data_IF_520795539105
#
_entry.id   IF_520795539105
#
_cell.length_a   1.000
_cell.length_b   1.000
_cell.length_c   1.000
_cell.angle_alpha   90.00
_cell.angle_beta   90.00
_cell.angle_gamma   90.00
#
_symmetry.space_group_name_H-M   'P 1'
#
loop_
_entity.id
_entity.type
_entity.pdbx_description
1 polymer ?
#
# COMPACT_ATOMS: atom_id res chain seq x y z
N UNK A 1 -23.27 -26.66 6.17
CA UNK A 1 -22.88 -26.04 5.75
C UNK A 1 -22.88 -25.25 5.16
N UNK A 2 -22.86 -24.73 4.61
CA UNK A 2 -22.57 -23.94 3.92
C UNK A 2 -22.11 -23.52 3.53
N UNK A 3 -22.32 -23.28 2.96
CA UNK A 3 -21.56 -22.97 2.47
C UNK A 3 -21.70 -21.65 1.95
N UNK A 4 -20.46 -21.09 2.09
CA UNK A 4 -20.63 -19.62 1.03
C UNK A 4 -20.47 -20.56 -0.08
N UNK A 5 -20.94 -20.54 -0.88
CA UNK A 5 -20.76 -20.96 -2.35
C UNK A 5 -20.10 -19.73 -3.49
N UNK A 6 -20.28 -18.31 -3.06
CA UNK A 6 -19.70 -17.50 -3.77
C UNK A 6 -18.11 -17.46 -3.34
N UNK A 7 -17.21 -17.29 -4.37
CA UNK A 7 -15.97 -16.99 -4.45
C UNK A 7 -15.86 -15.56 -4.05
N UNK A 8 -15.19 -15.19 -2.54
CA UNK A 8 -15.01 -13.58 -2.13
C UNK A 8 -13.90 -13.10 -2.97
N UNK A 9 -14.02 -12.49 -3.79
CA UNK A 9 -12.59 -11.33 -4.10
C UNK A 9 -11.81 -10.64 -2.47
N UNK A 10 -10.71 -11.32 -1.75
CA UNK A 10 -10.46 -10.90 -0.90
C UNK A 10 -9.35 -9.43 -1.13
N UNK A 11 -9.71 -8.10 -0.85
CA UNK A 11 -8.78 -7.12 -1.61
C UNK A 11 -8.30 -6.85 -0.33
N UNK A 12 -6.63 -6.96 0.01
CA UNK A 12 -5.93 -6.75 0.64
C UNK A 12 -5.47 -5.42 1.01
N UNK A 13 -5.92 -4.42 1.19
CA UNK A 13 -5.61 -3.13 1.22
C UNK A 13 -4.52 -2.75 2.67
N UNK A 14 -4.12 -3.35 3.47
CA UNK A 14 -3.65 -3.31 4.52
C UNK A 14 -1.96 -3.58 4.02
N UNK A 15 -1.51 -4.80 3.14
CA UNK A 15 -0.96 -4.63 2.83
C UNK A 15 -0.08 -3.47 1.94
N UNK A 16 -0.35 -3.21 1.40
CA UNK A 16 0.11 -1.70 0.26
C UNK A 16 -0.32 -0.48 1.02
N UNK A 17 -0.75 0.00 2.62
CA UNK A 17 -0.66 1.00 3.23
C UNK A 17 0.35 0.62 4.25
N UNK A 18 0.76 -0.71 4.93
CA UNK A 18 1.85 -0.79 5.75
C UNK A 18 2.96 -0.53 4.93
N UNK A 19 3.25 -0.95 3.36
CA UNK A 19 4.58 -0.38 3.07
C UNK A 19 4.57 0.69 2.52
N UNK A 20 3.70 1.07 2.51
CA UNK A 20 3.76 2.66 1.89
C UNK A 20 4.28 3.44 2.76
N UNK A 21 3.88 3.09 4.13
CA UNK A 21 4.18 3.86 5.53
C UNK A 21 5.62 3.38 5.61
N UNK A 22 6.06 2.07 5.56
CA UNK A 22 7.28 2.11 6.07
C UNK A 22 8.06 2.45 5.16
N UNK A 23 8.21 2.38 3.77
CA UNK A 23 8.79 3.22 2.69
C UNK A 23 8.93 4.79 2.82
N UNK A 24 7.79 5.10 3.78
CA UNK A 24 7.87 7.06 4.48
C UNK A 24 8.73 6.99 5.24
N UNK A 25 8.94 5.83 6.05
CA UNK A 25 9.66 6.26 7.55
C UNK A 25 11.21 5.91 6.79
N UNK A 26 11.54 4.96 6.07
CA UNK A 26 12.52 4.84 5.80
C UNK A 26 13.12 5.77 4.42
N UNK A 27 12.17 6.14 3.74
CA UNK A 27 12.84 7.41 3.04
C UNK A 27 13.24 9.02 4.37
N UNK A 28 12.41 9.00 5.26
CA UNK A 28 12.78 9.71 6.25
C UNK A 28 14.10 9.73 7.11
N UNK A 29 14.36 7.88 7.42
CA UNK A 29 15.41 8.09 8.12
C UNK A 29 17.18 8.04 7.22
N UNK A 30 16.58 7.85 5.59
CA UNK A 30 17.86 8.47 4.71
C UNK A 30 18.02 9.28 4.83
N UNK A 31 17.41 10.29 4.74
CA UNK A 31 17.29 12.21 5.43
C UNK A 31 18.64 12.13 6.27
N UNK A 32 18.10 11.71 6.77
CA UNK A 32 18.49 11.60 8.60
C UNK A 32 20.25 11.03 8.46
N UNK A 33 20.19 9.99 7.63
CA UNK A 33 21.53 9.80 7.02
C UNK A 33 22.26 10.38 6.28
N UNK A 34 21.95 11.02 5.82
CA UNK A 34 22.12 12.25 4.12
C UNK A 34 22.44 11.62 3.07
N UNK A 35 21.67 10.38 2.98
CA UNK A 35 21.40 9.49 1.70
C UNK A 35 20.38 9.70 1.04
N UNK A 36 20.63 11.00 0.32
CA UNK A 36 19.19 11.06 -0.78
C UNK A 36 18.83 10.42 -1.25
N UNK A 37 19.76 9.91 -2.07
CA UNK A 37 19.53 9.12 -3.31
C UNK A 37 18.27 7.81 -2.92
N UNK A 38 18.82 7.96 -1.17
CA UNK A 38 17.91 6.63 -0.46
C UNK A 38 16.81 7.05 -0.71
N UNK A 39 16.41 8.12 -0.16
CA UNK A 39 15.38 9.06 0.33
C UNK A 39 14.42 9.13 -0.63
N UNK A 40 14.93 9.22 -2.03
CA UNK A 40 14.18 9.59 -2.97
C UNK A 40 13.79 8.04 -3.33
N UNK A 41 14.54 7.07 -3.33
CA UNK A 41 14.30 5.75 -3.89
C UNK A 41 12.93 5.39 -3.10
N UNK A 42 12.91 5.72 -1.66
CA UNK A 42 12.32 4.97 -0.50
C UNK A 42 10.59 6.21 -0.87
N UNK A 43 11.00 7.25 -1.50
CA UNK A 43 9.86 8.19 -1.91
C UNK A 43 9.18 7.89 -2.82
N UNK A 44 9.49 7.57 -3.52
CA UNK A 44 9.00 6.42 -4.88
C UNK A 44 8.34 5.41 -4.54
N UNK A 45 8.37 4.51 -3.81
CA UNK A 45 8.30 3.16 -3.19
C UNK A 45 7.09 3.66 -2.78
N UNK A 46 6.55 4.80 -1.72
CA UNK A 46 5.76 4.58 -0.90
C UNK A 46 4.44 5.20 -2.35
N UNK A 47 5.10 5.84 -3.39
CA UNK A 47 4.01 6.20 -4.15
C UNK A 47 3.35 5.12 -5.12
N UNK A 48 4.06 4.43 -5.03
CA UNK A 48 3.14 3.12 -6.32
C UNK A 48 3.02 2.43 -4.58
N UNK A 49 2.79 1.79 -3.62
CA UNK A 49 2.42 1.49 -3.07
C UNK A 49 1.09 1.92 -2.77
N UNK A 50 1.39 3.55 -2.57
CA UNK A 50 0.00 4.36 -2.60
C UNK A 50 -0.97 4.07 -3.52
N UNK A 51 -0.23 4.06 -4.66
CA UNK A 51 -1.25 3.74 -6.18
C UNK A 51 -2.46 2.23 -5.60
N UNK A 52 -1.15 1.29 -5.07
CA UNK A 52 -1.61 0.14 -5.07
C UNK A 52 -2.64 0.04 -3.82
N UNK A 53 -2.70 1.09 -3.11
CA UNK A 53 -3.63 1.26 -1.76
C UNK A 53 -4.58 1.95 -2.60
N UNK A 54 -4.68 2.63 -3.42
CA UNK A 54 -6.08 3.69 -3.71
C UNK A 54 -6.84 2.70 -4.45
N UNK A 55 -6.25 1.84 -5.76
CA UNK A 55 -6.89 0.85 -6.03
C UNK A 55 -7.50 -0.02 -5.61
N UNK A 56 -6.75 -0.62 -4.41
CA UNK A 56 -7.64 -1.52 -3.74
C UNK A 56 -9.05 -1.34 -2.69
N UNK A 57 -9.10 0.28 -2.47
CA UNK A 57 -9.72 0.93 -1.94
C UNK A 57 -11.36 1.17 -2.99
N UNK A 58 -10.88 1.39 -4.11
CA UNK A 58 -11.76 1.74 -4.89
C UNK A 58 -12.45 -0.10 -5.21
N UNK A 59 -11.75 -0.47 -5.58
CA UNK A 59 -12.42 -2.12 -5.76
C UNK A 59 -13.39 -2.44 -4.58
N UNK A 60 -13.04 -1.71 -3.07
CA UNK A 60 -13.87 -2.15 -2.36
C UNK A 60 -14.97 -1.37 -2.44
N UNK A 61 -14.96 -0.23 -2.66
CA UNK A 61 -15.80 1.11 -2.42
C UNK A 61 -16.89 0.28 -3.77
N UNK A 62 -16.39 -0.20 -5.02
CA UNK A 62 -17.25 -0.87 -5.96
C UNK A 62 -17.97 -2.38 -5.23
N UNK A 63 -17.58 -3.06 -4.50
CA UNK A 63 -18.42 -4.25 -4.11
C UNK A 63 -19.24 -4.11 -3.13
N UNK A 64 -18.88 -2.46 -2.24
CA UNK A 64 -20.33 -2.61 -1.53
C UNK A 64 -21.65 -1.59 -2.22
N UNK A 65 -21.46 -1.39 -3.67
CA UNK A 65 -22.59 -1.34 -4.07
C UNK A 65 -23.91 -2.36 -4.69
#
# INVERSE_FOLDING_TARGET
>A
MITNNKPQVIIDYALPCMMAEKALKDSHNAVLEQDLDLAMTQAMEAVLQSRVLYTSLRHMKEQQQ
#
